data_IF_501428432880
#
_entry.id   IF_501428432880
#
_cell.length_a   1.000
_cell.length_b   1.000
_cell.length_c   1.000
_cell.angle_alpha   90.00
_cell.angle_beta   90.00
_cell.angle_gamma   90.00
#
_symmetry.space_group_name_H-M   'P 1'
#
loop_
_entity.id
_entity.type
_entity.pdbx_description
1 polymer ?
#
# COMPACT_ATOMS: atom_id res chain seq x y z
N UNK A 1 -6.14 -13.94 -1.03
CA UNK A 1 -5.67 -14.65 -1.67
C UNK A 1 -4.26 -14.92 -1.89
N UNK A 2 -3.56 -15.61 -0.79
CA UNK A 2 -1.92 -15.47 -0.95
C UNK A 2 -1.61 -15.06 -2.07
N UNK A 3 -0.78 -14.11 -2.34
CA UNK A 3 -0.22 -13.67 -3.85
C UNK A 3 1.30 -15.07 -3.66
N UNK A 4 1.14 -15.35 -4.61
CA UNK A 4 2.55 -16.05 -5.23
C UNK A 4 3.55 -15.42 -4.81
N UNK A 5 4.14 -14.15 -4.38
CA UNK A 5 5.19 -13.71 -4.56
C UNK A 5 6.34 -14.23 -4.03
N UNK A 6 7.41 -13.94 -5.18
CA UNK A 6 9.08 -14.44 -4.94
C UNK A 6 9.39 -13.70 -4.59
N UNK A 7 9.48 -12.00 -4.29
CA UNK A 7 9.98 -10.94 -4.12
C UNK A 7 8.82 -9.92 -4.11
N UNK A 8 8.77 -8.98 -2.92
CA UNK A 8 8.15 -7.91 -3.07
C UNK A 8 9.91 -6.63 -2.71
N UNK A 9 9.29 -5.60 -3.03
CA UNK A 9 10.09 -4.37 -2.79
C UNK A 9 9.86 -3.07 -2.85
N UNK A 10 10.09 -2.04 -1.95
CA UNK A 10 9.79 -0.54 -2.75
C UNK A 10 10.98 -0.06 -3.26
N UNK A 11 10.49 0.74 -4.31
CA UNK A 11 11.56 1.05 -5.34
C UNK A 11 11.40 2.81 -4.84
N UNK A 12 12.60 3.80 -4.19
CA UNK A 12 12.22 4.32 -3.81
C UNK A 12 12.88 5.60 -4.58
N UNK A 13 13.36 5.37 -6.02
CA UNK A 13 13.94 5.98 -6.66
C UNK A 13 12.43 6.58 -7.29
N UNK A 14 11.40 5.63 -7.81
CA UNK A 14 10.24 5.59 -8.46
C UNK A 14 9.04 5.80 -7.38
N UNK A 15 8.88 5.76 -6.48
CA UNK A 15 8.02 5.39 -5.14
C UNK A 15 6.97 4.54 -6.04
N UNK A 16 7.60 3.28 -6.22
CA UNK A 16 6.83 2.13 -6.75
C UNK A 16 6.86 0.90 -5.94
N UNK A 17 5.73 0.22 -5.24
CA UNK A 17 6.06 -0.78 -5.01
C UNK A 17 6.16 -2.01 -5.86
N UNK A 18 7.29 -2.75 -6.34
CA UNK A 18 7.56 -3.97 -6.93
C UNK A 18 7.31 -4.89 -6.38
N UNK A 19 6.10 -5.94 -6.89
CA UNK A 19 6.16 -7.15 -6.77
C UNK A 19 6.41 -8.05 -7.82
N UNK A 20 7.31 -9.18 -7.55
CA UNK A 20 7.76 -9.74 -8.64
C UNK A 20 6.87 -11.13 -8.16
N UNK A 21 5.59 -11.82 -8.74
CA UNK A 21 5.57 -13.04 -8.70
C UNK A 21 5.76 -14.14 -9.15
N UNK A 22 5.35 -15.85 -8.64
CA UNK A 22 6.57 -16.63 -9.09
C UNK A 22 6.35 -17.37 -10.47
N UNK A 23 5.40 -17.01 -11.32
CA UNK A 23 4.79 -16.91 -12.69
C UNK A 23 5.93 -15.67 -13.81
N UNK A 24 6.55 -14.99 -13.23
CA UNK A 24 7.76 -14.09 -13.59
C UNK A 24 7.39 -12.96 -14.10
N UNK A 25 5.80 -12.93 -14.00
CA UNK A 25 5.32 -11.10 -13.97
C UNK A 25 5.56 -10.39 -13.19
N UNK A 26 6.02 -9.42 -13.38
CA UNK A 26 6.07 -8.29 -12.37
C UNK A 26 5.11 -7.14 -12.46
N UNK A 27 4.76 -6.99 -11.52
CA UNK A 27 3.48 -6.23 -10.62
C UNK A 27 4.34 -4.63 -9.96
N UNK A 28 3.86 -3.33 -10.85
CA UNK A 28 4.84 -2.11 -10.14
C UNK A 28 3.45 -1.57 -9.98
N UNK A 29 3.55 -1.02 -8.64
CA UNK A 29 2.45 -0.02 -7.84
C UNK A 29 2.55 1.60 -7.97
N UNK A 30 2.13 2.53 -8.93
CA UNK A 30 2.53 3.67 -8.06
C UNK A 30 1.80 4.00 -6.82
N UNK A 31 2.70 4.20 -5.61
CA UNK A 31 2.27 4.67 -4.35
C UNK A 31 1.38 6.13 -4.63
N UNK A 32 2.62 6.82 -5.13
CA UNK A 32 2.10 8.22 -5.12
C UNK A 32 0.87 8.90 -6.20
N UNK A 33 0.27 7.95 -7.45
CA UNK A 33 -0.73 7.90 -8.23
C UNK A 33 -1.96 7.00 -7.11
N UNK A 34 -1.60 6.10 -6.60
CA UNK A 34 -2.41 5.67 -5.44
C UNK A 34 -3.03 6.58 -4.94
N UNK A 35 -1.96 7.16 -3.71
CA UNK A 35 -2.36 8.10 -3.02
C UNK A 35 -3.03 9.73 -3.47
N UNK A 36 -2.73 9.98 -4.54
CA UNK A 36 -3.06 11.12 -5.24
C UNK A 36 -5.07 10.69 -5.54
N UNK A 37 -5.04 9.60 -6.04
CA UNK A 37 -6.34 8.52 -6.55
C UNK A 37 -7.57 8.51 -5.45
N UNK A 38 -7.16 8.13 -4.36
CA UNK A 38 -7.30 8.26 -2.87
C UNK A 38 -7.87 9.53 -2.20
N UNK A 39 -6.74 10.42 -2.54
CA UNK A 39 -6.93 12.23 -1.72
C UNK A 39 -7.07 11.77 -0.38
N UNK A 40 -5.28 11.03 -0.02
CA UNK A 40 -5.00 10.58 1.09
C UNK A 40 -4.64 11.90 1.80
N UNK A 41 -5.11 11.86 3.29
CA UNK A 41 -5.05 12.94 4.34
C UNK A 41 -3.05 12.74 4.38
N UNK A 42 -2.48 13.92 5.08
CA UNK A 42 -0.97 13.64 5.08
C UNK A 42 -0.88 12.73 6.43
N UNK A 43 -1.83 12.29 7.36
CA UNK A 43 -1.95 11.13 8.57
C UNK A 43 -2.26 9.93 7.74
N UNK A 44 -2.44 10.03 6.82
CA UNK A 44 -2.86 8.27 6.02
C UNK A 44 -2.19 8.08 5.48
N UNK A 45 -1.13 9.01 4.62
CA UNK A 45 0.25 9.07 3.67
C UNK A 45 1.15 8.86 4.48
N UNK A 46 1.60 8.75 5.83
CA UNK A 46 2.18 8.64 6.85
C UNK A 46 2.08 6.75 7.38
N UNK A 47 1.09 6.96 6.94
CA UNK A 47 0.62 5.19 7.75
C UNK A 47 1.20 4.28 6.60
N UNK A 48 0.79 4.85 5.13
CA UNK A 48 1.20 3.95 4.25
C UNK A 48 2.94 4.17 4.03
N UNK A 49 3.09 5.02 3.96
CA UNK A 49 4.48 5.29 3.94
C UNK A 49 5.58 4.32 5.21
N UNK A 50 4.64 4.38 6.21
CA UNK A 50 5.23 3.16 7.31
C UNK A 50 4.72 1.74 6.75
N UNK A 51 3.21 1.65 6.82
CA UNK A 51 3.49 0.40 5.90
C UNK A 51 4.06 -0.14 4.63
N UNK A 52 4.63 0.38 3.74
CA UNK A 52 5.36 0.58 2.56
C UNK A 52 6.67 -0.05 3.39
N UNK A 53 7.41 0.62 4.03
CA UNK A 53 8.60 0.86 4.69
C UNK A 53 9.00 -0.93 5.48
N UNK A 54 8.08 -0.87 5.80
CA UNK A 54 7.94 -1.58 6.90
C UNK A 54 7.61 -3.41 6.47
N UNK A 55 6.62 -3.34 5.76
CA UNK A 55 5.77 -4.55 5.06
C UNK A 55 5.23 -4.44 3.64
N UNK A 56 6.18 -4.23 2.34
CA UNK A 56 5.51 -3.64 1.15
C UNK A 56 4.95 -4.36 0.59
N UNK A 57 4.84 -6.16 0.71
CA UNK A 57 3.65 -7.12 0.42
C UNK A 57 2.62 -6.70 0.87
N UNK A 58 2.37 -6.29 2.35
CA UNK A 58 0.81 -5.88 3.05
C UNK A 58 0.69 -4.64 2.12
N UNK A 59 1.13 -3.62 1.73
CA UNK A 59 0.46 -1.93 1.04
C UNK A 59 0.44 -3.01 -0.46
N UNK A 60 1.05 -3.82 -1.06
CA UNK A 60 0.82 -4.57 -2.45
C UNK A 60 -0.92 -5.61 -2.05
N UNK A 61 -0.99 -6.30 -1.13
CA UNK A 61 -2.42 -7.14 -1.33
C UNK A 61 -3.41 -5.73 -1.16
N UNK A 62 -2.88 -5.34 0.06
CA UNK A 62 -4.21 -4.03 0.08
C UNK A 62 -4.64 -3.20 -1.29
N UNK A 63 -3.69 -3.06 -2.06
CA UNK A 63 -4.13 -2.35 -3.36
C UNK A 63 -4.60 -3.52 -4.55
N UNK A 64 -3.93 -4.82 -4.83
CA UNK A 64 -4.31 -5.73 -5.18
C UNK A 64 -5.96 -6.55 -4.87
N UNK A 65 -6.31 -6.47 -3.47
CA UNK A 65 -7.54 -7.01 -3.45
C UNK A 65 -8.38 -5.50 -2.97
N UNK A 66 -7.74 -4.30 -3.52
CA UNK A 66 -8.82 -3.41 -3.02
C UNK A 66 -9.11 -2.45 -2.14
N UNK A 67 -8.56 -3.13 -0.56
CA UNK A 67 -8.71 -2.94 0.68
C UNK A 67 -8.41 -1.51 1.10
N UNK A 68 -7.32 -0.95 0.29
CA UNK A 68 -6.79 0.04 0.56
C UNK A 68 -7.41 1.24 1.06
N UNK A 69 -8.90 1.71 0.33
CA UNK A 69 -9.91 2.73 1.23
C UNK A 69 -10.36 2.27 2.36
N UNK A 70 -10.63 0.59 2.91
CA UNK A 70 -11.28 0.33 4.28
C UNK A 70 -10.11 0.44 5.15
N UNK A 71 -9.16 -0.02 4.84
CA UNK A 71 -7.68 0.37 5.63
C UNK A 71 -7.33 1.86 5.96
N UNK A 72 -7.59 2.63 5.01
CA UNK A 72 -7.43 3.98 5.01
C UNK A 72 -8.28 4.89 6.24
N UNK A 73 -9.83 4.28 6.06
CA UNK A 73 -11.42 5.09 6.75
C UNK A 73 -10.73 4.67 8.40
N UNK A 74 -10.11 3.05 8.37
CA UNK A 74 -9.93 2.98 9.80
C UNK A 74 -8.76 3.51 10.54
N UNK A 75 -7.60 3.66 9.64
CA UNK A 75 -6.38 4.90 10.01
C UNK A 75 -6.83 6.08 10.65
N UNK A 76 -7.79 6.77 9.67
CA UNK A 76 -8.58 8.26 9.89
C UNK A 76 -9.46 7.77 11.23
N UNK A 77 -10.47 6.82 11.37
CA UNK A 77 -11.22 6.74 12.01
C UNK A 77 -10.99 6.40 13.51
N UNK A 78 -9.79 5.57 13.65
CA UNK A 78 -8.82 5.15 14.95
C UNK A 78 -8.70 6.64 15.95
N UNK A 79 -8.43 7.49 15.03
CA UNK A 79 -8.14 8.92 15.62
C UNK A 79 -9.27 9.93 16.46
N UNK A 80 -10.57 9.38 16.04
CA UNK A 80 -11.76 10.05 16.16
C UNK A 80 -12.65 9.30 17.19
N UNK A 81 -12.19 8.68 17.75
CA UNK A 81 -13.45 8.09 19.03
C UNK A 81 -12.37 8.05 20.66
N UNK A 82 -12.91 9.57 20.82
CA UNK A 82 -12.22 9.86 22.20
C UNK A 82 -13.85 11.07 22.23
N UNK A 83 -14.71 10.02 22.72
CA UNK A 83 -15.77 10.77 23.72
C UNK A 83 -15.95 9.52 24.64
#
# INVERSE_FOLDING_TARGET
MKYDARACHFNMDTSCVELLLRDGRKVSIDCTGVEDALDVTMAQQTELDYLIYNDPLGYADLILNGNLEEYLKNVTGSHGLED
#
